data_IF_287515767407
#
_entry.id   IF_287515767407
#
_cell.length_a   1.000
_cell.length_b   1.000
_cell.length_c   1.000
_cell.angle_alpha   90.00
_cell.angle_beta   90.00
_cell.angle_gamma   90.00
#
_symmetry.space_group_name_H-M   'P 1'
#
loop_
_entity.id
_entity.type
_entity.pdbx_description
1 polymer ?
#
# COMPACT_ATOMS: atom_id res chain seq x y z
N UNK A 1 26.52 19.86 -39.99
CA UNK A 1 25.41 19.12 -40.04
C UNK A 1 25.32 18.32 -38.33
N UNK A 2 26.43 17.21 -38.42
CA UNK A 2 26.96 16.57 -37.39
C UNK A 2 26.94 17.13 -35.84
N UNK A 3 26.97 18.47 -35.84
CA UNK A 3 27.39 19.26 -34.09
C UNK A 3 25.98 19.15 -33.73
N UNK A 4 24.97 19.65 -34.06
CA UNK A 4 23.60 19.53 -33.75
C UNK A 4 23.13 17.97 -33.24
N UNK A 5 23.69 17.09 -33.52
CA UNK A 5 22.69 15.72 -33.53
C UNK A 5 23.90 15.84 -31.76
N UNK A 6 25.12 15.95 -31.42
CA UNK A 6 26.17 15.92 -30.22
C UNK A 6 25.23 16.20 -29.33
N UNK A 7 24.79 17.45 -29.29
CA UNK A 7 24.17 18.39 -28.13
C UNK A 7 22.79 17.61 -28.20
N UNK A 8 21.93 17.44 -29.02
CA UNK A 8 20.56 16.92 -28.73
C UNK A 8 20.78 15.90 -27.52
N UNK A 9 21.57 14.76 -28.43
CA UNK A 9 21.76 13.32 -27.38
C UNK A 9 22.85 13.82 -26.46
N UNK A 10 23.47 14.44 -25.80
CA UNK A 10 23.68 14.97 -24.45
C UNK A 10 22.41 15.64 -23.70
N UNK A 11 21.67 16.26 -24.27
CA UNK A 11 20.67 17.02 -23.20
C UNK A 11 19.91 15.89 -23.16
N UNK A 12 19.01 14.94 -23.86
CA UNK A 12 18.81 13.72 -23.59
C UNK A 12 18.96 12.69 -22.72
N UNK A 13 20.43 12.69 -22.40
CA UNK A 13 20.79 11.68 -21.91
C UNK A 13 21.17 12.65 -20.29
N UNK A 14 21.28 13.58 -20.12
CA UNK A 14 21.42 14.62 -18.96
C UNK A 14 20.08 14.74 -18.01
N UNK A 15 18.63 14.94 -19.36
CA UNK A 15 17.57 14.44 -18.82
C UNK A 15 17.10 13.30 -18.08
N UNK A 16 17.51 12.24 -18.68
CA UNK A 16 17.21 11.06 -18.20
C UNK A 16 17.99 10.71 -16.72
N UNK A 17 19.20 11.22 -16.64
CA UNK A 17 19.87 10.88 -15.20
C UNK A 17 19.20 11.70 -14.11
N UNK A 18 18.64 13.17 -14.78
CA UNK A 18 18.11 14.01 -13.49
C UNK A 18 16.87 13.53 -13.09
N UNK A 19 16.44 12.78 -14.31
CA UNK A 19 14.89 11.89 -13.45
C UNK A 19 15.58 10.35 -12.89
N UNK A 20 16.29 10.14 -12.71
CA UNK A 20 17.16 8.99 -12.18
C UNK A 20 17.37 9.47 -10.62
N UNK A 21 17.93 10.90 -10.16
CA UNK A 21 18.27 11.08 -8.81
C UNK A 21 17.08 12.39 -8.40
N UNK A 22 16.13 12.06 -8.15
CA UNK A 22 14.67 12.46 -7.43
C UNK A 22 14.86 11.72 -6.44
N UNK A 23 15.04 11.94 -4.95
CA UNK A 23 14.85 10.96 -4.20
C UNK A 23 13.32 10.73 -3.78
N UNK A 24 12.65 9.50 -4.14
CA UNK A 24 11.36 9.79 -3.47
C UNK A 24 10.98 9.53 -2.83
N UNK A 25 9.76 10.68 -3.17
CA UNK A 25 9.34 11.05 -1.36
C UNK A 25 8.35 9.55 -0.84
N UNK A 26 9.23 9.20 -0.27
CA UNK A 26 9.02 8.01 0.40
C UNK A 26 8.21 8.12 1.78
N UNK A 27 7.04 7.65 1.76
CA UNK A 27 6.36 7.68 3.24
C UNK A 27 7.16 6.61 4.28
N UNK A 28 7.32 6.59 5.18
CA UNK A 28 8.62 5.79 6.08
C UNK A 28 7.66 4.91 6.11
N UNK A 29 7.91 3.95 5.76
CA UNK A 29 7.13 2.64 5.54
C UNK A 29 7.16 2.14 7.48
N UNK A 30 6.22 1.37 7.84
CA UNK A 30 6.34 0.99 9.49
C UNK A 30 6.47 -0.26 9.13
N UNK A 31 7.92 -0.37 9.77
CA UNK A 31 8.47 -1.99 9.64
C UNK A 31 8.02 -2.93 10.89
N UNK A 32 8.13 -4.35 10.31
CA UNK A 32 8.17 -5.08 11.86
C UNK A 32 8.13 -4.73 12.91
N UNK A 33 7.71 -4.68 13.70
CA UNK A 33 7.86 -4.39 15.28
C UNK A 33 7.89 -2.29 15.67
N UNK A 34 7.94 -1.83 14.66
CA UNK A 34 8.01 -0.49 14.32
C UNK A 34 6.27 0.17 15.06
N UNK A 35 6.76 1.29 15.41
CA UNK A 35 6.14 2.55 16.18
C UNK A 35 6.20 3.58 15.14
N UNK A 36 5.00 3.98 14.80
CA UNK A 36 5.40 6.10 14.67
C UNK A 36 4.34 6.66 15.71
N UNK A 37 4.30 7.87 15.55
CA UNK A 37 3.37 9.50 16.33
C UNK A 37 2.72 9.21 14.83
N UNK A 38 1.24 9.23 14.61
CA UNK A 38 0.51 9.67 13.30
C UNK A 38 0.26 11.49 13.88
N UNK A 39 0.45 12.03 12.28
CA UNK A 39 0.45 13.34 12.60
C UNK A 39 -0.86 13.51 11.34
N UNK A 40 -1.05 12.85 10.64
CA UNK A 40 -2.50 12.99 9.82
C UNK A 40 -1.53 13.46 8.46
N UNK A 41 -2.57 12.99 7.66
CA UNK A 41 -1.86 13.37 5.52
C UNK A 41 -3.12 14.64 5.50
N UNK A 42 -2.60 15.59 5.52
CA UNK A 42 -3.15 17.24 4.74
C UNK A 42 -3.64 16.67 3.22
N UNK A 43 -3.12 15.54 2.57
CA UNK A 43 -3.87 15.37 1.30
C UNK A 43 -4.18 13.65 1.31
N UNK A 44 -5.47 13.46 0.43
CA UNK A 44 -5.88 12.07 0.57
C UNK A 44 -5.14 11.42 -0.52
N UNK A 45 -4.25 10.19 0.11
CA UNK A 45 -3.56 9.60 -0.71
C UNK A 45 -4.15 8.66 -1.87
N UNK A 46 -5.56 8.60 -1.51
CA UNK A 46 -6.39 7.83 -2.74
C UNK A 46 -6.91 8.65 -3.87
N UNK A 47 -6.45 9.65 -3.96
CA UNK A 47 -7.03 10.74 -4.96
C UNK A 47 -5.98 9.93 -6.60
N UNK A 48 -7.09 9.58 -7.08
CA UNK A 48 -6.84 9.05 -8.69
C UNK A 48 -6.71 7.51 -8.70
N UNK A 49 -6.48 6.80 -7.34
CA UNK A 49 -6.80 5.94 -7.11
C UNK A 49 -8.58 5.39 -7.78
N UNK A 50 -8.66 3.94 -7.87
CA UNK A 50 -10.22 3.51 -8.49
C UNK A 50 -10.70 2.37 -7.06
N UNK A 51 -11.49 2.83 -6.60
CA UNK A 51 -12.10 1.52 -5.69
C UNK A 51 -12.65 0.05 -6.01
N UNK A 52 -12.00 -0.57 -5.91
CA UNK A 52 -12.06 -2.28 -6.05
C UNK A 52 -13.21 -2.59 -5.07
N UNK A 53 -13.39 -2.32 -4.27
CA UNK A 53 -14.38 -3.10 -3.06
C UNK A 53 -14.52 -2.02 -2.20
N UNK A 54 -15.73 -2.18 -1.16
CA UNK A 54 -16.01 -1.72 -0.11
C UNK A 54 -17.01 -2.85 1.22
N UNK A 55 -16.67 -3.18 1.79
CA UNK A 55 -17.42 -3.82 3.38
C UNK A 55 -17.98 -2.98 4.09
N UNK A 56 -18.99 -3.01 4.67
CA UNK A 56 -19.52 -2.31 5.61
C UNK A 56 -20.32 -2.88 6.69
N UNK A 57 -19.68 -3.20 7.64
CA UNK A 57 -20.38 -4.46 9.19
C UNK A 57 -20.88 -3.42 10.47
N UNK A 58 -21.56 -4.13 10.95
CA UNK A 58 -22.30 -3.19 12.43
C UNK A 58 -21.10 -4.19 13.24
N UNK A 59 -20.45 -3.35 14.63
CA UNK A 59 -19.62 -3.90 15.80
C UNK A 59 -20.46 -3.78 16.85
N UNK A 60 -20.72 -4.71 17.75
CA UNK A 60 -21.10 -4.31 19.53
C UNK A 60 -19.96 -4.89 20.28
N UNK A 61 -19.85 -4.61 21.70
CA UNK A 61 -19.49 -5.01 22.37
C UNK A 61 -20.59 -4.69 23.73
N UNK A 62 -19.89 -4.96 25.32
CA UNK A 62 -20.96 -4.25 25.97
C UNK A 62 -21.42 -2.67 26.33
N UNK A 63 -20.17 -1.72 25.83
CA UNK A 63 -20.36 -0.71 26.22
C UNK A 63 -19.95 0.30 24.60
N UNK A 64 -19.95 -0.49 23.52
CA UNK A 64 -19.56 0.43 22.66
C UNK A 64 -20.41 -0.35 21.64
N UNK A 65 -20.90 0.32 20.39
CA UNK A 65 -21.29 -0.36 18.78
C UNK A 65 -20.85 0.77 17.89
N UNK A 66 -21.50 0.44 16.93
CA UNK A 66 -21.34 0.90 15.72
C UNK A 66 -21.17 -0.03 14.50
N UNK A 67 -20.59 1.32 13.35
CA UNK A 67 -20.45 0.69 12.04
C UNK A 67 -18.84 0.81 11.61
N UNK A 68 -18.53 -0.18 11.09
CA UNK A 68 -17.03 -0.32 10.44
C UNK A 68 -17.17 -0.09 9.00
N UNK A 69 -17.04 0.61 7.89
CA UNK A 69 -16.74 0.56 6.58
C UNK A 69 -15.39 0.08 6.18
N UNK A 70 -14.91 -0.29 5.80
CA UNK A 70 -13.97 -0.48 4.70
C UNK A 70 -14.10 -0.39 3.38
N UNK A 71 -13.28 0.04 2.74
CA UNK A 71 -12.99 0.46 1.29
C UNK A 71 -11.51 0.52 0.60
N UNK A 72 -11.77 -1.01 -0.24
CA UNK A 72 -10.03 -1.05 -1.05
C UNK A 72 -9.78 -0.14 -2.49
N UNK A 73 -8.31 -0.06 -2.00
CA UNK A 73 -8.28 0.98 -3.38
C UNK A 73 -7.03 0.64 -3.77
N UNK A 74 -6.61 1.05 -5.47
CA UNK A 74 -5.69 0.38 -5.97
C UNK A 74 -5.09 1.36 -7.38
N UNK A 75 -4.18 1.52 -7.83
CA UNK A 75 -4.00 2.89 -8.58
C UNK A 75 -3.17 4.07 -8.37
N UNK A 76 -3.43 5.07 -9.66
CA UNK A 76 -2.93 6.27 -8.93
C UNK A 76 -1.86 6.22 -8.72
N UNK A 77 -1.41 7.20 -7.47
CA UNK A 77 -0.16 7.09 -6.34
C UNK A 77 -0.39 5.96 -5.38
N UNK A 78 -0.91 5.25 -5.28
CA UNK A 78 -0.94 3.69 -4.33
C UNK A 78 0.15 3.11 -4.51
N UNK A 79 0.82 2.56 -3.58
CA UNK A 79 2.17 1.45 -4.28
C UNK A 79 1.62 -0.22 -4.66
N UNK A 80 0.23 -0.25 -3.91
CA UNK A 80 -0.80 -1.22 -4.04
C UNK A 80 -1.93 -1.52 -3.83
N UNK A 81 -2.65 -3.06 -3.64
CA UNK A 81 -3.82 -2.43 -2.92
C UNK A 81 -3.34 -1.83 -1.38
N UNK A 82 -4.72 -0.92 -1.00
CA UNK A 82 -4.54 -0.16 0.04
C UNK A 82 -6.33 0.28 0.42
N UNK A 83 -5.94 0.23 1.71
CA UNK A 83 -7.22 0.43 2.53
C UNK A 83 -7.36 1.35 3.79
N UNK A 84 -8.70 1.73 3.21
CA UNK A 84 -8.89 2.83 3.78
C UNK A 84 -10.41 2.68 5.16
N UNK A 85 -10.65 2.96 6.69
CA UNK A 85 -11.34 2.58 7.29
C UNK A 85 -11.89 3.96 7.96
N UNK A 86 -13.55 3.69 7.72
CA UNK A 86 -13.95 4.57 8.59
C UNK A 86 -14.86 3.59 9.78
N UNK A 87 -14.88 4.38 11.02
CA UNK A 87 -15.06 3.63 12.20
C UNK A 87 -16.27 4.69 12.45
N UNK A 88 -17.64 4.84 12.60
CA UNK A 88 -18.44 5.49 12.91
C UNK A 88 -19.13 4.87 14.31
N UNK A 89 -19.29 5.21 15.45
CA UNK A 89 -19.71 5.00 17.22
C UNK A 89 -21.13 5.25 17.06
N UNK A 90 -22.04 4.29 17.38
CA UNK A 90 -23.29 4.89 17.65
C UNK A 90 -23.55 6.00 19.00
N UNK A 91 -24.63 6.56 19.43
CA UNK A 91 -24.70 7.49 20.67
C UNK A 91 -25.23 6.79 21.81
N UNK A 92 -24.81 5.26 21.85
CA UNK A 92 -24.92 4.43 23.06
C UNK A 92 -23.53 3.75 23.48
N UNK A 93 -23.40 4.55 24.50
CA UNK A 93 -22.30 3.66 25.10
C UNK A 93 -21.35 4.56 25.80
N UNK A 94 -20.95 4.66 27.37
CA UNK A 94 -20.54 5.75 27.82
C UNK A 94 -18.68 5.66 28.09
N UNK A 95 -18.41 4.82 27.25
CA UNK A 95 -16.70 4.70 26.35
C UNK A 95 -16.16 4.85 25.16
N UNK A 96 -15.42 5.35 25.19
CA UNK A 96 -14.66 6.00 23.65
C UNK A 96 -14.09 4.68 23.37
N UNK A 97 -13.66 4.34 22.05
CA UNK A 97 -12.86 3.37 21.79
C UNK A 97 -11.55 4.06 21.82
N UNK A 98 -10.50 3.32 22.41
CA UNK A 98 -9.33 3.77 22.23
C UNK A 98 -8.13 2.87 21.78
N UNK A 99 -8.47 1.69 20.55
CA UNK A 99 -7.62 0.75 19.90
C UNK A 99 -8.28 0.16 18.95
N UNK A 100 -7.85 0.10 17.83
CA UNK A 100 -8.75 -0.48 16.14
C UNK A 100 -6.94 -0.80 16.14
N UNK A 101 -7.01 -2.13 15.89
CA UNK A 101 -6.07 -3.58 14.86
C UNK A 101 -6.56 -3.73 13.53
N UNK A 102 -5.69 -4.59 12.83
CA UNK A 102 -6.21 -5.02 11.57
C UNK A 102 -5.20 -6.11 11.23
N UNK A 103 -5.70 -7.05 10.85
CA UNK A 103 -4.58 -8.12 10.77
C UNK A 103 -4.47 -8.43 9.36
N UNK A 104 -3.79 -9.28 9.40
CA UNK A 104 -2.78 -10.09 7.93
C UNK A 104 -2.10 -9.37 6.74
N UNK A 105 -0.97 -8.23 7.56
CA UNK A 105 -0.10 -7.47 6.85
C UNK A 105 1.33 -8.07 7.00
N UNK A 106 1.34 -9.49 7.35
CA UNK A 106 2.72 -10.16 7.02
C UNK A 106 3.48 -10.52 5.70
N UNK A 107 4.43 -9.84 5.18
CA UNK A 107 4.87 -10.47 4.20
C UNK A 107 5.06 -8.84 3.21
N UNK A 108 3.71 -7.92 3.65
CA UNK A 108 3.81 -6.57 2.80
C UNK A 108 4.64 -5.35 3.52
N UNK A 109 5.23 -4.43 2.33
CA UNK A 109 5.32 -3.11 2.99
C UNK A 109 4.20 -2.34 3.30
N UNK A 110 3.81 -1.87 4.24
CA UNK A 110 2.87 -1.48 4.82
C UNK A 110 3.13 0.18 5.40
N UNK A 111 2.30 1.38 5.16
CA UNK A 111 1.96 2.84 5.68
C UNK A 111 1.13 2.97 6.38
N UNK A 112 0.75 3.51 7.47
CA UNK A 112 -0.40 3.59 7.68
C UNK A 112 -0.09 5.49 8.76
N UNK A 113 -1.40 5.75 8.43
CA UNK A 113 -1.79 6.96 8.84
C UNK A 113 -3.67 7.02 8.94
N UNK A 114 -3.64 8.69 8.93
CA UNK A 114 -4.73 8.64 8.74
C UNK A 114 -5.19 10.25 7.82
N UNK A 115 -6.14 11.11 7.66
CA UNK A 115 -6.11 11.84 6.50
C UNK A 115 -7.14 12.74 7.48
N UNK A 116 -6.09 14.24 7.75
CA UNK A 116 -6.89 15.61 8.53
C UNK A 116 -8.05 16.01 7.80
N UNK A 117 -8.32 16.57 8.82
CA UNK A 117 -9.85 17.24 8.76
C UNK A 117 -10.72 16.08 8.09
N UNK A 118 -11.02 14.65 8.37
CA UNK A 118 -11.95 13.97 8.23
C UNK A 118 -12.50 13.21 9.49
N UNK A 119 -13.58 12.96 9.53
CA UNK A 119 -14.45 12.67 11.06
C UNK A 119 -14.73 13.88 12.18
N UNK A 120 -15.11 13.62 13.25
CA UNK A 120 -15.27 14.27 14.17
C UNK A 120 -14.62 14.05 15.31
N UNK A 121 -14.17 12.78 15.14
CA UNK A 121 -13.63 12.25 17.13
C UNK A 121 -12.41 12.96 17.14
N UNK A 122 -11.55 12.74 18.11
CA UNK A 122 -9.80 12.79 18.05
C UNK A 122 -9.19 11.64 17.29
N UNK A 123 -8.35 12.22 16.48
CA UNK A 123 -7.24 11.20 15.79
C UNK A 123 -6.63 10.13 16.64
N UNK A 124 -6.13 9.08 15.89
CA UNK A 124 -4.86 8.12 16.95
C UNK A 124 -4.08 8.89 17.13
N UNK A 125 -3.76 8.51 18.28
CA UNK A 125 -1.69 9.21 18.72
C UNK A 125 -1.16 8.64 18.05
N UNK A 126 -0.73 7.29 18.25
CA UNK A 126 0.30 6.05 17.88
C UNK A 126 -0.29 5.62 16.50
N UNK A 127 0.52 4.92 15.65
CA UNK A 127 0.06 3.74 14.86
C UNK A 127 1.70 2.45 15.22
N UNK A 128 1.26 1.44 15.04
CA UNK A 128 1.94 0.18 15.63
C UNK A 128 2.11 -0.66 14.88
N UNK A 129 2.96 -1.66 14.37
CA UNK A 129 3.08 -3.04 13.89
C UNK A 129 3.52 -4.47 14.64
N UNK A 130 3.12 -4.87 14.51
CA UNK A 130 3.37 -5.95 15.28
C UNK A 130 4.92 -6.79 15.11
N UNK A 131 5.95 -7.65 15.77
CA UNK A 131 6.99 -7.73 15.36
C UNK A 131 7.02 -9.16 14.34
N UNK A 132 5.82 -9.70 14.12
CA UNK A 132 5.57 -10.27 13.21
C UNK A 132 5.05 -10.06 11.96
N UNK A 133 4.94 -8.78 12.03
CA UNK A 133 4.12 -7.99 10.80
C UNK A 133 2.84 -7.87 10.23
N UNK A 134 2.40 -8.76 11.36
CA UNK A 134 0.63 -9.30 10.84
C UNK A 134 0.02 -8.44 11.21
N UNK A 135 -0.02 -7.64 12.37
CA UNK A 135 -1.21 -6.68 13.00
C UNK A 135 -0.54 -5.55 12.80
N UNK A 136 -1.57 -4.89 12.49
CA UNK A 136 -1.41 -2.87 12.62
C UNK A 136 -2.53 -2.21 13.26
N UNK A 137 -1.90 -1.95 14.44
CA UNK A 137 -2.69 -1.14 15.44
C UNK A 137 -2.63 0.49 15.19
N UNK A 138 -3.85 1.08 15.77
CA UNK A 138 -4.18 2.44 15.81
C UNK A 138 -4.31 2.81 17.12
N UNK A 139 -4.10 3.77 18.25
CA UNK A 139 -4.62 3.59 19.60
C UNK A 139 -4.47 4.92 20.04
N UNK A 140 -5.58 6.04 20.35
CA UNK A 140 -5.29 6.78 20.89
C UNK A 140 -5.01 7.00 21.86
N UNK A 141 -4.87 8.38 22.24
CA UNK A 141 -4.66 8.55 23.66
C UNK A 141 -5.31 8.84 24.97
N UNK A 142 -4.30 8.44 26.06
CA UNK A 142 -5.46 8.16 27.31
C UNK A 142 -6.83 9.08 27.49
N UNK A 143 -7.82 8.99 27.73
CA UNK A 143 -9.09 9.44 27.82
C UNK A 143 -9.14 10.45 26.20
N UNK A 144 -8.48 10.19 25.54
CA UNK A 144 -8.87 10.70 24.04
C UNK A 144 -9.45 9.62 22.56
N UNK A 145 -10.40 8.88 22.69
CA UNK A 145 -10.85 8.16 21.65
C UNK A 145 -12.30 8.70 20.79
N UNK A 146 -12.53 7.50 20.67
CA UNK A 146 -13.74 7.76 18.89
C UNK A 146 -15.11 7.62 20.59
N UNK A 147 -14.99 8.85 20.85
CA UNK A 147 -16.39 9.23 21.78
C UNK A 147 -17.80 8.44 21.21
N UNK A 148 -18.76 8.01 21.80
CA UNK A 148 -20.13 8.00 21.25
C UNK A 148 -20.35 8.63 20.82
N UNK A 149 -21.33 8.74 19.63
CA UNK A 149 -22.36 9.02 18.42
C UNK A 149 -21.23 10.14 17.15
N UNK A 150 -19.70 9.43 17.38
CA UNK A 150 -18.70 10.40 16.67
C UNK A 150 -18.02 9.37 15.73
N UNK A 151 -17.81 10.11 14.53
CA UNK A 151 -17.06 9.02 13.74
C UNK A 151 -15.02 9.33 13.58
N UNK A 152 -14.21 8.25 13.74
CA UNK A 152 -12.76 8.65 13.44
C UNK A 152 -12.79 9.72 12.10
N UNK A 153 -11.24 10.13 11.91
CA UNK A 153 -10.94 10.33 10.99
C UNK A 153 -10.70 8.81 9.97
N UNK A 154 -10.62 9.54 8.74
CA UNK A 154 -10.16 8.06 7.76
C UNK A 154 -9.11 7.67 8.20
N UNK A 155 -8.59 6.42 8.56
CA UNK A 155 -7.75 5.75 8.98
C UNK A 155 -7.01 4.80 7.85
N UNK A 156 -5.84 4.49 7.36
CA UNK A 156 -5.76 4.15 6.49
C UNK A 156 -3.73 3.33 6.32
N UNK A 157 -4.60 2.58 5.77
CA UNK A 157 -3.10 1.46 5.53
C UNK A 157 -2.65 1.28 4.07
N UNK A 158 -1.64 1.74 3.36
CA UNK A 158 -1.27 1.47 1.95
C UNK A 158 -0.22 0.11 1.81
N UNK A 159 -0.58 -0.77 0.90
CA UNK A 159 0.54 -1.65 1.17
C UNK A 159 0.86 -1.86 -0.43
N UNK A 160 2.13 -2.39 -0.52
CA UNK A 160 2.15 -3.03 -1.64
C UNK A 160 1.99 -5.00 -2.42
N UNK A 161 0.47 -4.65 -1.97
CA UNK A 161 -0.12 -5.98 -2.14
C UNK A 161 -0.68 -6.13 -3.57
N UNK A 162 -0.50 -7.18 -4.55
CA UNK A 162 -1.22 -7.03 -5.54
C UNK A 162 -2.50 -7.16 -5.81
N UNK A 163 -3.27 -8.03 -4.81
CA UNK A 163 -4.66 -8.04 -4.54
C UNK A 163 -5.37 -8.11 -3.20
N UNK A 164 -6.54 -8.55 -3.17
CA UNK A 164 -7.10 -8.47 -1.76
C UNK A 164 -8.08 -9.82 -1.78
N UNK A 165 -8.31 -10.39 -0.50
CA UNK A 165 -9.58 -11.27 -0.45
C UNK A 165 -10.11 -11.07 0.85
N UNK A 166 -11.25 -11.58 1.47
CA UNK A 166 -12.25 -11.60 2.58
C UNK A 166 -11.98 -12.25 3.70
N UNK A 167 -10.24 -12.45 3.99
CA UNK A 167 -10.00 -12.97 5.09
C UNK A 167 -9.31 -12.34 6.28
N UNK A 168 -9.70 -10.86 6.14
CA UNK A 168 -9.23 -10.07 7.22
C UNK A 168 -9.77 -10.19 8.61
N UNK A 169 -9.79 -9.54 9.43
CA UNK A 169 -10.11 -8.76 10.44
C UNK A 169 -9.64 -7.91 11.27
N UNK A 170 -10.60 -6.62 11.97
CA UNK A 170 -10.80 -5.71 12.69
C UNK A 170 -11.07 -6.03 13.74
N UNK A 171 -10.47 -5.39 14.94
CA UNK A 171 -10.79 -5.76 16.43
C UNK A 171 -11.00 -4.27 16.92
N UNK A 172 -11.62 -3.89 17.85
CA UNK A 172 -12.04 -2.27 17.93
C UNK A 172 -12.22 -2.30 19.44
N UNK A 173 -11.64 -1.76 20.54
CA UNK A 173 -10.94 -2.33 21.81
C UNK A 173 -11.56 -0.62 22.69
N UNK A 174 -11.43 -1.04 23.94
CA UNK A 174 -11.50 0.04 25.27
C UNK A 174 -11.60 -0.66 26.46
N UNK A 175 -11.57 -2.03 26.55
CA UNK A 175 -11.76 -3.14 27.69
C UNK A 175 -12.34 -3.75 27.17
N UNK A 176 -13.14 -4.20 26.43
CA UNK A 176 -13.88 -4.66 25.79
C UNK A 176 -13.88 -4.90 24.22
N UNK A 177 -13.86 -6.07 23.36
CA UNK A 177 -13.37 -6.52 22.28
C UNK A 177 -14.25 -6.50 21.47
N UNK A 178 -14.69 -6.15 19.95
CA UNK A 178 -15.89 -6.62 19.39
C UNK A 178 -14.62 -6.67 18.10
N UNK A 179 -15.10 -7.67 17.09
CA UNK A 179 -14.19 -7.85 15.65
C UNK A 179 -15.21 -8.01 14.51
N UNK A 180 -14.91 -7.66 13.65
CA UNK A 180 -15.36 -6.92 12.14
C UNK A 180 -14.43 -8.40 10.75
N UNK A 181 -15.53 -9.09 10.43
CA UNK A 181 -14.42 -9.62 9.15
C UNK A 181 -14.85 -8.12 8.12
N UNK A 182 -12.80 -8.83 7.24
CA UNK A 182 -12.82 -7.41 6.27
C UNK A 182 -11.62 -7.98 5.14
N UNK A 183 -11.89 -7.06 4.19
CA UNK A 183 -10.74 -7.39 3.78
C UNK A 183 -9.23 -7.28 3.72
N UNK A 184 -8.04 -8.32 3.62
CA UNK A 184 -6.80 -8.02 3.50
C UNK A 184 -5.66 -8.16 2.29
N UNK A 185 -4.75 -7.69 2.75
CA UNK A 185 -3.54 -8.24 1.45
C UNK A 185 -3.47 -9.16 1.08
N UNK A 186 -3.88 -9.88 -0.31
CA UNK A 186 -2.49 -11.32 -0.36
C UNK A 186 -1.85 -10.26 -1.94
N UNK A 187 -0.73 -11.67 -1.86
CA UNK A 187 0.34 -12.10 -2.82
C UNK A 187 -0.71 -12.67 -3.94
N UNK A 188 -0.96 -12.02 -5.10
CA UNK A 188 -1.44 -12.53 -6.36
C UNK A 188 -0.10 -13.05 -7.10
N UNK A 189 0.04 -14.21 -7.18
CA UNK A 189 1.62 -14.60 -7.83
C UNK A 189 1.29 -14.28 -9.55
N UNK A 190 2.83 -13.46 -9.89
CA UNK A 190 2.63 -12.52 -11.05
C UNK A 190 2.51 -13.82 -11.91
N UNK A 191 1.61 -13.77 -12.84
CA UNK A 191 1.45 -15.11 -14.37
C UNK A 191 2.64 -14.34 -15.38
N UNK A 192 2.39 -12.95 -15.40
CA UNK A 192 3.12 -12.27 -16.25
C UNK A 192 4.35 -11.78 -16.41
N UNK A 193 4.99 -11.26 -15.14
CA UNK A 193 6.26 -11.41 -14.92
C UNK A 193 7.43 -12.77 -15.19
N UNK A 194 6.93 -13.62 -14.93
CA UNK A 194 7.51 -15.63 -15.43
C UNK A 194 7.88 -15.45 -16.84
N UNK A 195 6.67 -15.25 -17.48
CA UNK A 195 6.32 -15.21 -19.20
C UNK A 195 6.79 -14.05 -19.68
N UNK A 196 6.96 -12.89 -18.90
CA UNK A 196 7.78 -11.87 -19.92
C UNK A 196 9.42 -12.52 -19.80
N UNK A 197 9.84 -12.70 -18.60
CA UNK A 197 11.50 -13.15 -18.25
C UNK A 197 11.26 -14.13 -19.17
N UNK A 198 10.61 -15.51 -18.91
CA UNK A 198 10.91 -16.03 -19.85
C UNK A 198 11.00 -15.79 -21.54
N UNK A 199 10.29 -15.32 -21.87
CA UNK A 199 10.36 -14.65 -23.19
C UNK A 199 11.53 -13.94 -23.65
N UNK A 200 11.75 -13.17 -22.86
CA UNK A 200 13.30 -11.99 -22.75
C UNK A 200 14.17 -13.42 -22.75
N UNK A 201 14.56 -13.79 -21.72
CA UNK A 201 15.39 -15.13 -22.51
C UNK A 201 15.47 -15.94 -23.55
N UNK A 202 14.43 -16.30 -24.31
CA UNK A 202 14.47 -16.79 -25.30
C UNK A 202 14.72 -16.10 -26.62
N UNK A 203 14.43 -14.94 -26.34
CA UNK A 203 14.28 -13.70 -27.86
C UNK A 203 16.04 -13.82 -27.29
N UNK A 204 16.36 -13.43 -26.52
CA UNK A 204 17.91 -13.06 -26.19
C UNK A 204 18.82 -14.94 -27.03
N UNK A 205 18.49 -15.94 -26.30
CA UNK A 205 18.93 -16.70 -27.10
C UNK A 205 18.81 -16.88 -28.48
N UNK A 206 17.72 -16.53 -29.02
CA UNK A 206 17.84 -16.40 -30.45
C UNK A 206 18.39 -15.59 -31.06
N UNK A 207 18.24 -14.05 -31.05
CA UNK A 207 19.55 -13.00 -31.55
C UNK A 207 20.91 -13.54 -31.67
N UNK A 208 21.40 -14.78 -30.10
CA UNK A 208 22.75 -15.05 -30.20
C UNK A 208 22.95 -15.96 -30.78
N UNK A 209 22.34 -16.84 -30.86
CA UNK A 209 22.42 -18.04 -31.93
C UNK A 209 22.75 -17.52 -33.79
N UNK A 210 21.67 -16.40 -33.62
CA UNK A 210 22.00 -15.94 -35.05
C UNK A 210 23.22 -15.44 -35.49
N UNK A 211 23.44 -14.58 -34.65
CA UNK A 211 25.05 -13.96 -34.37
C UNK A 211 26.29 -14.78 -34.98
N UNK A 212 26.07 -15.70 -34.23
CA UNK A 212 27.18 -16.99 -34.34
C UNK A 212 27.36 -17.14 -35.74
N UNK A 213 26.50 -17.59 -36.30
CA UNK A 213 26.14 -18.05 -37.88
C UNK A 213 26.68 -17.06 -38.94
N UNK A 214 26.60 -15.88 -38.66
CA UNK A 214 27.70 -15.09 -39.86
C UNK A 214 28.72 -15.26 -39.44
N UNK A 215 29.59 -15.63 -38.06
CA UNK A 215 31.09 -15.06 -37.79
C UNK A 215 31.79 -16.53 -38.75
N UNK A 216 30.67 -17.70 -39.04
CA UNK A 216 31.01 -18.55 -39.29
C UNK A 216 31.52 -18.83 -41.10
N UNK A 217 30.66 -18.03 -41.44
CA UNK A 217 30.79 -17.49 -43.12
C UNK A 217 31.44 -16.51 -43.46
N UNK A 218 32.47 -16.32 -42.70
CA UNK A 218 33.61 -15.11 -43.33
C UNK A 218 35.21 -16.20 -43.48
N UNK A 219 34.96 -17.53 -42.68
CA UNK A 219 36.34 -18.20 -42.83
C UNK A 219 36.24 -19.73 -43.98
N UNK A 220 35.31 -19.29 -45.13
CA UNK A 220 35.46 -20.42 -46.35
C UNK A 220 35.41 -20.03 -47.71
N UNK A 221 35.84 -18.63 -47.64
CA UNK A 221 36.28 -18.12 -48.98
C UNK A 221 37.35 -18.07 -49.78
N UNK A 222 37.57 -19.71 -49.80
CA UNK A 222 38.89 -20.06 -50.62
C UNK A 222 38.94 -19.51 -52.21
N UNK A 223 38.79 -18.51 -52.55
CA UNK A 223 39.36 -18.02 -54.02
C UNK A 223 39.99 -16.70 -54.24
N UNK A 224 40.98 -16.63 -54.09
CA UNK A 224 42.06 -15.59 -54.80
C UNK A 224 43.43 -16.63 -55.08
#
# INVERSE_FOLDING_TARGET
MQVRARQISLIAMAVLVAGLLAPPAMAVPLAPGGSSIVIGSVTDPFVGGTQLASISAPFAAFDFAGVLTQDVYSGGSLPGVSFRYTIATDASGPAALERATMSFFSGFSTDADYISGTGTSAAPLIVNRQVNGATIGFTWALNEGIESGTVAPFLYILTNASGYDSGGIVSLMNGAVASVGVYRPISVPEPMSLLLAGSGIVAVGLFWRKGRKHVRQGEDDPTA
#
